data_IF_658262881790
#
_entry.id   IF_658262881790
#
_cell.length_a   1.000
_cell.length_b   1.000
_cell.length_c   1.000
_cell.angle_alpha   90.00
_cell.angle_beta   90.00
_cell.angle_gamma   90.00
#
_symmetry.space_group_name_H-M   'P 1'
#
loop_
_entity.id
_entity.type
_entity.pdbx_description
1 polymer ?
#
# COMPACT_ATOMS: atom_id res chain seq x y z
N UNK A 1 9.83 -7.94 -3.96
CA UNK A 1 9.68 -7.34 -5.27
C UNK A 1 10.90 -6.14 -5.15
N UNK A 2 10.74 -5.45 -4.12
CA UNK A 2 11.76 -3.97 -4.20
C UNK A 2 12.93 -3.80 -4.83
N UNK A 3 13.76 -5.04 -3.99
CA UNK A 3 15.02 -5.16 -3.99
C UNK A 3 16.08 -5.64 -4.99
N UNK A 4 14.66 -6.02 -6.11
CA UNK A 4 15.25 -6.17 -7.46
C UNK A 4 15.10 -5.66 -8.53
N UNK A 5 14.31 -4.33 -7.82
CA UNK A 5 14.19 -2.95 -9.02
C UNK A 5 15.35 -2.05 -8.82
N UNK A 6 15.56 -1.74 -7.13
CA UNK A 6 16.55 -1.20 -6.81
C UNK A 6 17.71 -1.76 -7.30
N UNK A 7 18.42 -2.94 -7.03
CA UNK A 7 19.60 -3.63 -8.20
C UNK A 7 19.53 -3.09 -9.95
N UNK A 8 17.93 -3.43 -10.53
CA UNK A 8 18.09 -3.41 -11.95
C UNK A 8 18.36 -1.76 -12.20
N UNK A 9 17.87 -0.62 -11.54
CA UNK A 9 17.82 0.34 -11.65
C UNK A 9 19.56 0.94 -11.90
N UNK A 10 20.39 0.04 -10.29
CA UNK A 10 21.85 0.98 -10.52
C UNK A 10 22.27 0.14 -11.64
N UNK A 11 22.06 -0.68 -12.04
CA UNK A 11 22.72 -1.51 -13.11
C UNK A 11 22.34 -0.51 -14.24
N UNK A 12 20.91 0.01 -14.40
CA UNK A 12 20.84 1.15 -16.18
C UNK A 12 21.39 2.53 -15.37
N UNK A 13 22.29 2.81 -14.05
CA UNK A 13 22.85 4.18 -14.20
C UNK A 13 24.33 3.98 -14.09
N UNK A 14 24.70 3.17 -14.14
CA UNK A 14 26.26 2.22 -14.04
C UNK A 14 26.58 3.29 -15.35
N UNK A 15 26.18 2.69 -16.54
CA UNK A 15 26.56 3.11 -17.55
C UNK A 15 26.21 4.51 -18.67
N UNK A 16 25.00 5.32 -17.90
CA UNK A 16 24.54 6.17 -18.54
C UNK A 16 24.51 6.17 -19.65
N UNK A 17 24.33 5.44 -20.31
CA UNK A 17 23.30 4.92 -21.76
C UNK A 17 22.49 4.14 -22.05
N UNK A 18 21.45 5.15 -22.65
CA UNK A 18 20.41 3.87 -22.73
C UNK A 18 20.13 3.93 -24.37
N UNK A 19 20.64 2.61 -25.29
CA UNK A 19 20.42 2.22 -26.73
C UNK A 19 19.14 1.35 -26.97
N UNK A 20 18.78 1.06 -28.02
CA UNK A 20 17.48 0.34 -28.62
C UNK A 20 17.44 -0.97 -27.20
N UNK A 21 18.71 -1.69 -27.37
CA UNK A 21 18.81 -2.82 -26.45
C UNK A 21 18.05 -2.44 -25.35
N UNK A 22 19.17 -1.34 -24.41
CA UNK A 22 18.48 -1.49 -23.33
C UNK A 22 17.23 -0.84 -23.11
N UNK A 23 16.68 -0.06 -24.15
CA UNK A 23 15.04 0.03 -23.66
C UNK A 23 14.46 -1.01 -24.22
N UNK A 24 15.01 -1.97 -24.49
CA UNK A 24 14.01 -3.00 -25.17
C UNK A 24 14.28 -3.88 -23.70
N UNK A 25 15.12 -4.02 -22.68
CA UNK A 25 15.81 -4.44 -22.10
C UNK A 25 14.61 -3.85 -20.58
N UNK A 26 14.25 -2.69 -20.27
CA UNK A 26 13.53 -1.99 -19.61
C UNK A 26 11.93 -2.72 -19.69
N UNK A 27 11.77 -2.68 -21.32
CA UNK A 27 10.40 -2.73 -21.37
C UNK A 27 10.26 -4.34 -21.12
N UNK A 28 10.90 -5.54 -21.04
CA UNK A 28 10.83 -6.32 -20.76
C UNK A 28 10.99 -6.98 -19.43
N UNK A 29 11.77 -6.36 -18.63
CA UNK A 29 12.08 -6.25 -16.73
C UNK A 29 10.19 -5.56 -16.76
N UNK A 30 9.49 -4.59 -16.54
CA UNK A 30 8.29 -4.32 -16.56
C UNK A 30 7.23 -5.13 -16.68
N UNK A 31 7.34 -5.94 -18.18
CA UNK A 31 6.79 -6.61 -18.55
C UNK A 31 7.10 -8.18 -17.98
N UNK A 32 7.92 -8.46 -17.24
CA UNK A 32 8.07 -9.83 -16.23
C UNK A 32 7.72 -9.46 -14.78
N UNK A 33 8.23 -8.41 -14.29
CA UNK A 33 7.87 -7.33 -13.14
C UNK A 33 6.38 -7.68 -13.09
N UNK A 34 5.53 -7.35 -14.00
CA UNK A 34 4.14 -7.22 -14.00
C UNK A 34 4.08 -6.50 -12.66
N UNK A 35 3.90 -5.31 -12.16
CA UNK A 35 3.98 -4.15 -11.16
C UNK A 35 2.63 -4.32 -11.00
N UNK A 36 1.55 -4.84 -9.35
CA UNK A 36 0.59 -3.82 -9.55
C UNK A 36 0.25 -2.32 -9.54
N UNK A 37 -1.07 -1.72 -9.75
CA UNK A 37 -0.89 -0.11 -9.82
C UNK A 37 -0.53 0.31 -8.81
N UNK A 38 -0.34 -0.08 -7.34
CA UNK A 38 -0.01 0.23 -6.39
C UNK A 38 1.60 0.84 -6.19
N UNK A 39 2.14 0.03 -7.40
CA UNK A 39 3.71 -0.09 -6.99
C UNK A 39 4.25 0.91 -8.21
N UNK A 40 2.93 1.78 -9.07
CA UNK A 40 3.50 2.56 -10.09
C UNK A 40 4.11 3.51 -9.68
N UNK A 41 4.02 4.56 -8.81
CA UNK A 41 3.98 5.38 -8.01
C UNK A 41 5.80 5.17 -7.26
N UNK A 42 5.10 4.37 -6.85
CA UNK A 42 6.85 3.72 -5.78
C UNK A 42 8.04 3.37 -6.91
N UNK A 43 8.19 2.64 -7.98
CA UNK A 43 8.72 2.39 -8.92
C UNK A 43 9.43 3.69 -9.52
N UNK A 44 8.32 4.76 -9.96
CA UNK A 44 9.02 6.17 -10.72
C UNK A 44 9.96 6.54 -9.25
N UNK A 45 9.81 7.03 -8.03
CA UNK A 45 9.83 8.14 -7.09
C UNK A 45 11.54 6.56 -6.70
N UNK A 46 11.51 5.15 -6.89
CA UNK A 46 12.94 4.72 -6.72
C UNK A 46 13.67 5.40 -8.01
N UNK A 47 13.14 5.26 -9.02
CA UNK A 47 14.08 5.71 -10.07
C UNK A 47 14.62 7.30 -10.20
N UNK A 48 13.79 8.00 -9.51
CA UNK A 48 14.61 9.32 -8.92
C UNK A 48 15.37 9.26 -7.66
N UNK A 49 14.92 8.49 -6.82
CA UNK A 49 15.85 8.31 -5.65
C UNK A 49 17.50 8.09 -6.15
N UNK A 50 17.38 6.61 -6.63
CA UNK A 50 18.43 6.24 -7.00
C UNK A 50 19.36 6.75 -7.99
N UNK A 51 18.63 7.53 -9.10
CA UNK A 51 19.31 8.31 -9.91
C UNK A 51 19.77 9.72 -8.92
N UNK A 52 19.52 9.93 -8.18
CA UNK A 52 20.06 11.17 -7.37
C UNK A 52 21.66 10.92 -6.59
N UNK A 53 21.32 9.32 -6.43
CA UNK A 53 22.86 8.90 -5.77
C UNK A 53 23.48 9.23 -6.84
N UNK A 54 24.12 9.01 -8.23
CA UNK A 54 24.88 8.70 -9.27
C UNK A 54 24.66 10.16 -9.82
N UNK A 55 24.33 11.13 -9.34
CA UNK A 55 24.50 12.86 -9.54
C UNK A 55 26.16 13.18 -9.29
N UNK A 56 26.72 13.51 -10.17
CA UNK A 56 28.61 14.02 -10.36
C UNK A 56 28.67 15.40 -10.01
N UNK A 57 28.97 15.60 -8.69
CA UNK A 57 29.45 17.41 -8.93
C UNK A 57 30.47 17.69 -9.81
N UNK A 58 30.18 18.71 -10.88
CA UNK A 58 31.16 18.98 -11.87
C UNK A 58 31.04 18.18 -13.18
N UNK A 59 29.94 17.54 -13.68
CA UNK A 59 30.21 16.84 -15.18
C UNK A 59 28.79 16.41 -15.46
N UNK A 60 28.59 18.15 -16.11
CA UNK A 60 27.34 18.28 -16.77
C UNK A 60 26.51 17.32 -17.64
N UNK A 61 27.11 16.79 -18.26
CA UNK A 61 27.29 15.82 -19.32
C UNK A 61 26.62 14.56 -19.07
N UNK A 62 27.56 13.92 -17.65
CA UNK A 62 27.21 12.89 -17.30
C UNK A 62 25.44 13.05 -16.54
N UNK A 63 25.30 14.02 -15.64
CA UNK A 63 24.31 14.65 -15.53
C UNK A 63 22.68 14.79 -16.33
N UNK A 64 23.29 15.27 -17.44
CA UNK A 64 22.64 15.34 -18.66
C UNK A 64 22.25 13.46 -18.90
N UNK A 65 22.93 12.78 -18.70
CA UNK A 65 22.66 11.03 -19.50
C UNK A 65 22.22 10.51 -18.52
N UNK A 66 22.39 10.93 -17.06
CA UNK A 66 21.50 10.61 -16.13
C UNK A 66 19.82 11.05 -16.14
N UNK A 67 19.68 12.09 -16.13
CA UNK A 67 18.44 12.40 -16.93
C UNK A 67 17.59 11.68 -18.19
N UNK A 68 18.49 11.57 -19.05
CA UNK A 68 18.02 10.69 -19.81
C UNK A 68 17.69 9.13 -19.87
N UNK A 69 18.51 8.64 -18.65
CA UNK A 69 17.86 7.00 -18.49
C UNK A 69 16.95 7.10 -17.71
N UNK A 70 16.74 8.01 -16.56
CA UNK A 70 15.53 8.28 -15.65
C UNK A 70 14.52 8.20 -16.66
N UNK A 71 14.39 9.00 -17.71
CA UNK A 71 13.29 9.60 -18.58
C UNK A 71 13.11 8.63 -19.70
N UNK A 72 13.92 7.18 -19.92
CA UNK A 72 13.48 6.10 -20.37
C UNK A 72 13.19 5.13 -19.23
N UNK A 73 13.34 4.88 -17.68
CA UNK A 73 13.22 4.18 -17.14
C UNK A 73 11.59 4.35 -16.80
N UNK A 74 11.22 5.88 -16.72
CA UNK A 74 9.47 6.31 -16.51
C UNK A 74 8.56 6.13 -17.88
N UNK A 75 9.44 6.08 -19.02
CA UNK A 75 8.73 6.17 -20.65
C UNK A 75 8.64 4.11 -20.42
N UNK A 76 9.24 3.89 -19.67
CA UNK A 76 8.89 1.94 -19.94
C UNK A 76 7.62 1.43 -18.54
N UNK A 77 7.97 2.19 -17.93
CA UNK A 77 6.91 1.94 -16.70
C UNK A 77 5.42 2.83 -17.71
N UNK A 78 5.27 3.60 -17.65
CA UNK A 78 4.28 4.40 -18.74
C UNK A 78 3.58 3.76 -20.11
N UNK A 79 4.70 2.90 -21.06
CA UNK A 79 4.37 2.28 -22.08
C UNK A 79 3.67 0.76 -21.69
N UNK A 80 4.31 0.15 -20.63
CA UNK A 80 4.19 -1.51 -20.47
C UNK A 80 2.94 -1.30 -19.29
N UNK A 81 2.84 -0.48 -18.24
CA UNK A 81 1.91 -0.96 -16.99
C UNK A 81 0.61 0.00 -16.96
N UNK A 82 0.97 1.51 -17.95
CA UNK A 82 -0.08 2.20 -17.74
C UNK A 82 -0.68 2.64 -19.44
N UNK A 83 -1.86 3.20 -19.59
CA UNK A 83 -2.53 3.80 -20.37
C UNK A 83 -2.81 5.00 -20.72
N UNK A 84 -3.35 5.60 -21.77
CA UNK A 84 -4.08 7.26 -21.97
C UNK A 84 -5.14 6.88 -21.04
N UNK A 85 -5.63 7.71 -19.94
CA UNK A 85 -6.91 8.34 -19.06
C UNK A 85 -8.14 8.58 -20.15
N UNK A 86 -7.41 9.86 -21.26
CA UNK A 86 -8.22 9.94 -22.39
C UNK A 86 -7.41 10.08 -23.46
N UNK A 87 -7.94 9.30 -24.47
CA UNK A 87 -7.24 8.93 -25.66
C UNK A 87 -7.20 9.90 -26.83
N UNK A 88 -8.32 10.55 -26.76
CA UNK A 88 -8.45 11.76 -27.92
C UNK A 88 -7.97 12.99 -27.29
N UNK A 89 -7.49 12.98 -26.01
CA UNK A 89 -7.11 14.36 -24.98
C UNK A 89 -8.25 15.37 -24.69
N UNK A 90 -7.61 16.18 -24.47
CA UNK A 90 -9.16 17.08 -23.95
C UNK A 90 -8.57 18.84 -25.08
N UNK A 91 -7.33 18.86 -25.22
CA UNK A 91 -6.47 20.02 -25.90
C UNK A 91 -5.50 19.33 -27.11
N UNK A 92 -4.74 20.96 -27.47
CA UNK A 92 -3.70 20.45 -28.50
C UNK A 92 -2.67 20.58 -27.77
N UNK A 93 -1.51 19.63 -28.36
CA UNK A 93 0.16 19.90 -27.22
C UNK A 93 0.27 20.79 -27.61
N UNK A 94 1.01 21.85 -26.94
CA UNK A 94 1.69 22.97 -27.54
C UNK A 94 2.71 22.74 -26.50
N UNK A 95 4.17 22.47 -27.23
CA UNK A 95 5.61 22.41 -26.94
C UNK A 95 6.22 23.38 -26.13
N UNK A 96 5.78 24.61 -26.78
CA UNK A 96 6.58 25.85 -26.42
C UNK A 96 5.96 26.42 -24.92
N UNK A 97 4.70 26.19 -25.19
CA UNK A 97 4.20 26.94 -23.44
C UNK A 97 4.20 25.22 -22.47
N UNK A 98 4.19 24.10 -22.84
CA UNK A 98 4.74 23.33 -21.77
C UNK A 98 5.94 23.45 -21.56
N UNK A 99 7.08 23.68 -22.22
CA UNK A 99 8.82 23.75 -21.80
C UNK A 99 8.35 24.98 -21.09
N UNK A 100 7.64 26.16 -21.84
CA UNK A 100 7.97 27.59 -20.97
C UNK A 100 7.46 27.28 -19.46
N UNK A 101 6.43 26.49 -19.29
CA UNK A 101 5.82 26.24 -18.09
C UNK A 101 6.49 25.91 -17.22
N UNK A 102 7.72 24.79 -17.85
CA UNK A 102 8.15 23.65 -16.82
C UNK A 102 9.23 24.23 -16.50
N UNK A 103 10.29 25.73 -17.30
CA UNK A 103 11.10 26.62 -16.92
C UNK A 103 10.61 27.06 -15.51
N UNK A 104 9.57 27.46 -15.04
CA UNK A 104 8.99 28.44 -14.05
C UNK A 104 9.02 27.92 -13.17
N UNK A 105 8.55 26.60 -13.33
CA UNK A 105 8.22 25.80 -11.68
C UNK A 105 9.66 25.11 -11.44
N UNK A 106 11.25 25.04 -12.74
CA UNK A 106 12.40 24.52 -12.10
C UNK A 106 12.70 25.72 -11.51
N UNK A 107 12.64 27.16 -12.02
CA UNK A 107 12.92 28.54 -11.27
C UNK A 107 13.60 28.44 -9.86
N UNK A 108 13.00 28.04 -8.90
CA UNK A 108 13.10 27.85 -7.77
C UNK A 108 13.84 27.09 -7.00
N UNK A 109 13.88 25.76 -7.95
CA UNK A 109 14.66 24.33 -7.12
C UNK A 109 13.30 23.75 -6.35
N UNK A 110 12.24 24.14 -6.59
CA UNK A 110 11.32 23.38 -4.93
C UNK A 110 9.74 23.81 -5.75
N UNK A 111 9.12 22.76 -5.08
CA UNK A 111 7.84 22.46 -5.65
C UNK A 111 6.84 22.00 -4.44
N UNK A 112 6.36 23.32 -3.60
CA UNK A 112 5.63 23.32 -2.55
C UNK A 112 4.07 22.68 -2.88
N UNK A 113 3.26 22.55 -2.11
CA UNK A 113 1.77 22.09 -2.16
C UNK A 113 1.01 22.83 -3.00
N UNK A 114 1.18 24.02 -3.10
CA UNK A 114 0.33 25.11 -3.94
C UNK A 114 0.72 25.03 -4.99
N UNK A 115 2.22 24.52 -5.62
CA UNK A 115 2.90 24.45 -6.74
C UNK A 115 2.69 23.05 -7.29
N UNK A 116 2.68 22.07 -6.20
CA UNK A 116 1.52 20.59 -7.16
C UNK A 116 0.32 21.13 -7.07
N UNK A 117 -0.62 21.91 -6.71
CA UNK A 117 -2.17 21.68 -6.98
C UNK A 117 -2.26 22.25 -8.33
N UNK A 118 -1.40 23.49 -8.99
CA UNK A 118 -1.30 24.19 -10.17
C UNK A 118 -1.38 23.45 -10.74
N UNK A 119 0.33 22.48 -10.97
CA UNK A 119 0.89 21.30 -11.41
C UNK A 119 -0.44 20.73 -12.25
N UNK A 120 -1.15 19.95 -11.02
CA UNK A 120 -2.28 19.03 -11.58
C UNK A 120 -3.71 19.81 -12.29
N UNK A 121 -3.69 21.15 -12.11
CA UNK A 121 -4.39 21.79 -12.38
C UNK A 121 -4.44 21.86 -14.06
N UNK A 122 -3.20 22.13 -14.28
CA UNK A 122 -2.20 22.58 -15.44
C UNK A 122 -2.50 21.26 -16.54
N UNK A 123 -2.17 20.38 -15.94
CA UNK A 123 -2.05 19.34 -16.59
C UNK A 123 -3.68 18.68 -16.63
N UNK A 124 -4.54 18.64 -15.92
CA UNK A 124 -6.01 18.13 -16.32
C UNK A 124 -6.53 18.94 -17.33
N UNK A 125 -6.44 20.42 -18.00
CA UNK A 125 -6.88 21.73 -18.56
C UNK A 125 -6.72 21.40 -19.34
N UNK A 126 -5.22 20.37 -19.99
CA UNK A 126 -3.86 20.69 -21.14
C UNK A 126 -3.84 18.65 -21.60
N UNK A 127 -4.75 17.77 -21.52
CA UNK A 127 -4.59 16.29 -21.54
C UNK A 127 -4.07 16.49 -23.19
N UNK A 128 -3.20 16.10 -23.88
CA UNK A 128 -2.86 15.90 -24.83
C UNK A 128 -3.48 14.65 -25.61
N UNK A 129 -3.68 14.52 -26.85
CA UNK A 129 -3.57 13.58 -27.40
C UNK A 129 -2.75 12.53 -26.96
N UNK A 130 -2.84 11.36 -27.15
CA UNK A 130 -2.06 10.05 -26.46
C UNK A 130 -0.76 9.68 -27.43
N UNK A 131 -0.28 10.33 -28.91
CA UNK A 131 0.64 10.23 -29.62
C UNK A 131 1.57 11.40 -29.09
N UNK A 132 1.47 12.61 -28.49
CA UNK A 132 1.69 13.26 -27.64
C UNK A 132 2.10 13.69 -26.18
N UNK A 133 1.94 12.50 -25.51
CA UNK A 133 1.97 12.42 -24.19
C UNK A 133 3.45 11.89 -23.82
N UNK A 134 4.50 11.58 -24.86
CA UNK A 134 5.60 10.93 -24.22
C UNK A 134 6.38 12.43 -24.56
N UNK A 135 5.78 12.78 -25.62
CA UNK A 135 6.72 14.46 -25.76
C UNK A 135 6.50 15.29 -24.86
N UNK A 136 5.24 15.86 -24.38
CA UNK A 136 4.86 16.49 -23.32
C UNK A 136 5.55 16.06 -21.70
N UNK A 137 5.63 14.72 -21.47
CA UNK A 137 6.38 14.25 -19.93
C UNK A 137 8.44 14.74 -20.71
N UNK A 138 8.61 13.89 -21.95
CA UNK A 138 9.97 14.33 -22.41
C UNK A 138 10.50 16.32 -22.32
N UNK A 139 9.54 17.02 -22.01
CA UNK A 139 10.05 18.35 -22.57
C UNK A 139 9.85 19.20 -20.85
N UNK A 140 9.91 17.83 -19.84
CA UNK A 140 10.11 18.21 -18.30
C UNK A 140 11.78 18.26 -18.11
N UNK A 141 12.02 17.27 -18.52
CA UNK A 141 13.36 16.64 -18.33
C UNK A 141 14.58 17.25 -19.10
N UNK A 142 13.83 17.63 -21.05
CA UNK A 142 14.37 18.64 -21.62
C UNK A 142 15.02 20.15 -21.37
N UNK A 143 13.41 20.51 -20.32
CA UNK A 143 13.96 21.77 -19.60
C UNK A 143 14.85 22.18 -19.12
N UNK A 144 14.73 20.53 -17.96
CA UNK A 144 15.72 20.94 -16.59
C UNK A 144 17.22 20.94 -17.26
N UNK A 145 17.84 20.64 -18.33
CA UNK A 145 18.79 20.42 -18.42
C UNK A 145 19.59 21.85 -18.37
N UNK A 146 18.44 23.15 -18.41
CA UNK A 146 19.26 24.64 -18.33
C UNK A 146 19.10 24.91 -16.96
N UNK A 147 18.71 23.88 -15.86
CA UNK A 147 18.76 23.62 -14.43
C UNK A 147 19.70 22.98 -14.04
N UNK A 148 20.32 22.02 -14.47
CA UNK A 148 21.88 21.71 -14.56
C UNK A 148 22.95 22.39 -13.88
N UNK A 149 23.30 22.31 -12.60
CA UNK A 149 24.77 23.01 -12.08
C UNK A 149 25.65 23.14 -12.90
N UNK A 150 26.34 24.24 -13.38
CA UNK A 150 27.41 23.94 -14.40
C UNK A 150 28.85 23.89 -13.11
N UNK A 151 28.83 24.59 -11.78
CA UNK A 151 29.82 24.43 -10.90
C UNK A 151 29.68 22.99 -10.22
N UNK A 152 28.87 22.33 -10.20
CA UNK A 152 28.98 21.17 -9.87
C UNK A 152 28.23 21.21 -8.58
N UNK A 153 27.32 21.86 -7.92
CA UNK A 153 26.22 21.63 -6.94
C UNK A 153 25.48 20.41 -6.94
N UNK A 154 25.82 19.42 -6.03
CA UNK A 154 25.08 18.46 -6.49
C UNK A 154 23.94 18.50 -5.50
N UNK A 155 23.60 19.86 -4.40
CA UNK A 155 22.27 20.11 -3.58
C UNK A 155 21.87 20.79 -4.75
N UNK A 156 21.75 21.86 -5.25
CA UNK A 156 20.90 22.12 -6.63
C UNK A 156 20.68 20.78 -7.51
N UNK A 157 21.16 19.99 -8.26
CA UNK A 157 21.05 19.18 -9.00
C UNK A 157 19.60 18.11 -8.38
N UNK A 158 20.18 17.62 -7.05
CA UNK A 158 19.19 16.58 -6.32
C UNK A 158 17.98 17.40 -6.21
N UNK A 159 17.88 19.10 -6.12
CA UNK A 159 16.51 19.83 -5.59
C UNK A 159 15.59 19.47 -7.00
N UNK A 160 16.79 19.92 -8.07
CA UNK A 160 16.03 19.34 -9.54
C UNK A 160 15.10 18.48 -9.94
N UNK A 161 16.00 16.59 -9.65
CA UNK A 161 15.50 15.82 -9.85
C UNK A 161 14.04 15.48 -9.08
N UNK A 162 13.94 16.30 -7.87
CA UNK A 162 12.60 16.11 -7.08
C UNK A 162 11.93 17.32 -7.69
N UNK A 163 11.89 18.27 -8.25
CA UNK A 163 11.12 19.18 -9.20
C UNK A 163 10.84 18.22 -10.37
N UNK A 164 11.69 17.59 -10.97
CA UNK A 164 11.53 16.80 -12.06
C UNK A 164 10.33 15.65 -11.74
N UNK A 165 10.60 14.73 -10.75
CA UNK A 165 9.37 14.11 -10.12
C UNK A 165 8.41 14.48 -9.80
N UNK A 166 8.46 15.52 -9.03
CA UNK A 166 6.66 16.25 -8.91
C UNK A 166 5.94 16.70 -9.66
N UNK A 167 6.42 17.14 -11.29
CA UNK A 167 6.49 17.44 -12.52
C UNK A 167 5.39 15.91 -13.18
N UNK A 168 5.87 15.15 -13.13
CA UNK A 168 6.04 13.67 -13.76
C UNK A 168 4.88 12.84 -12.96
N UNK A 169 4.69 13.26 -11.53
CA UNK A 169 4.26 12.40 -10.48
C UNK A 169 2.78 13.09 -11.09
N UNK A 170 2.40 15.03 -11.17
CA UNK A 170 1.43 15.21 -11.49
C UNK A 170 0.42 15.35 -13.03
N UNK A 171 1.66 15.01 -14.20
CA UNK A 171 1.84 14.47 -15.44
C UNK A 171 0.63 13.20 -15.42
N UNK A 172 1.27 11.95 -15.11
CA UNK A 172 0.94 10.58 -15.07
C UNK A 172 -0.57 10.31 -14.03
N UNK A 173 -0.76 11.44 -13.29
CA UNK A 173 -2.12 11.31 -12.38
C UNK A 173 -3.19 11.58 -13.15
N UNK A 174 -2.69 13.04 -14.16
CA UNK A 174 -3.51 13.49 -15.32
C UNK A 174 -4.30 12.66 -16.08
N UNK A 175 -2.62 12.43 -16.63
CA UNK A 175 -3.15 11.60 -17.95
C UNK A 175 -2.82 10.74 -18.54
N UNK A 176 -2.79 9.75 -17.26
CA UNK A 176 -2.59 8.24 -17.29
C UNK A 176 -3.66 7.37 -16.23
N UNK A 177 -3.81 6.43 -16.25
CA UNK A 177 -4.65 5.48 -15.74
C UNK A 177 -3.66 3.83 -15.84
N UNK A 178 -3.74 3.33 -14.73
CA UNK A 178 -2.94 1.94 -14.95
C UNK A 178 -3.75 1.02 -15.74
N UNK A 179 -3.14 -0.10 -16.05
CA UNK A 179 -4.04 -1.32 -17.06
C UNK A 179 -4.08 -2.07 -16.05
N UNK A 180 -5.36 -2.51 -15.91
CA UNK A 180 -5.78 -3.73 -15.67
C UNK A 180 -4.98 -4.64 -15.28
N UNK A 181 -4.38 -4.95 -13.61
CA UNK A 181 -3.87 -5.37 -13.32
C UNK A 181 -4.42 -7.29 -13.46
N UNK A 182 -3.78 -8.26 -13.98
CA UNK A 182 -4.13 -9.62 -13.52
C UNK A 182 -2.70 -10.28 -13.15
N UNK A 183 -2.93 -10.96 -12.39
CA UNK A 183 -1.83 -11.86 -11.42
C UNK A 183 -1.86 -13.46 -12.48
N UNK A 184 -0.39 -12.57 -13.16
CA UNK A 184 0.48 -13.91 -13.91
C UNK A 184 0.38 -15.36 -13.63
N UNK A 185 1.66 -15.78 -12.44
CA UNK A 185 2.00 -16.20 -11.95
C UNK A 185 0.92 -17.77 -11.75
N UNK A 186 0.73 -18.77 -12.21
CA UNK A 186 0.22 -19.72 -12.12
C UNK A 186 0.73 -20.71 -10.84
N UNK A 187 -0.64 -21.40 -9.97
CA UNK A 187 -0.76 -21.58 -8.58
C UNK A 187 -1.30 -22.76 -8.40
N UNK A 188 -0.97 -23.93 -7.61
CA UNK A 188 -1.98 -25.43 -7.26
C UNK A 188 -2.69 -24.54 -6.00
N UNK A 189 -4.36 -24.53 -7.13
CA UNK A 189 -5.36 -24.01 -5.72
C UNK A 189 -5.80 -24.68 -5.16
N UNK A 190 -5.37 -26.47 -4.99
CA UNK A 190 -6.12 -27.41 -4.41
C UNK A 190 -5.42 -27.88 -3.20
N UNK A 191 -4.30 -27.06 -3.06
CA UNK A 191 -3.45 -27.02 -1.24
C UNK A 191 -5.00 -26.30 -0.31
N UNK A 192 -4.31 -27.16 0.81
CA UNK A 192 -4.80 -26.32 1.91
C UNK A 192 -5.00 -24.90 2.39
N UNK A 193 -5.92 -24.77 3.37
CA UNK A 193 -6.10 -23.38 3.55
C UNK A 193 -4.54 -22.29 4.41
N UNK A 194 -3.82 -23.33 4.83
CA UNK A 194 -2.69 -22.33 5.10
C UNK A 194 -1.81 -22.87 4.07
N UNK A 195 -1.62 -23.16 3.10
CA UNK A 195 -0.60 -22.97 2.15
C UNK A 195 -1.35 -22.17 1.59
N UNK A 196 -2.28 -21.92 1.17
CA UNK A 196 -3.14 -20.88 0.59
C UNK A 196 -2.64 -19.36 0.67
N UNK A 197 -2.66 -19.37 2.32
CA UNK A 197 -2.56 -18.10 3.40
C UNK A 197 -1.05 -18.33 3.23
N UNK A 198 -0.21 -18.80 2.97
CA UNK A 198 1.13 -18.34 3.14
C UNK A 198 1.32 -17.81 1.67
N UNK A 199 0.49 -18.55 0.23
CA UNK A 199 1.13 -17.57 -1.12
C UNK A 199 0.41 -16.02 -0.78
N UNK A 200 -0.74 -15.98 -0.24
CA UNK A 200 -1.13 -14.68 -0.36
C UNK A 200 -0.54 -13.80 0.60
N UNK A 201 0.24 -14.33 1.85
CA UNK A 201 1.67 -13.68 2.46
C UNK A 201 2.30 -13.19 1.18
N UNK A 202 2.92 -14.35 0.39
CA UNK A 202 4.14 -13.98 -0.29
C UNK A 202 3.78 -13.25 -1.89
N UNK A 203 2.29 -12.57 -1.66
CA UNK A 203 1.74 -12.25 -3.41
C UNK A 203 1.88 -10.84 -2.54
N UNK A 204 1.86 -10.34 -0.97
CA UNK A 204 1.36 -8.86 -0.46
C UNK A 204 2.91 -8.12 -0.94
N UNK A 205 2.77 -7.91 -2.19
CA UNK A 205 4.05 -6.76 -2.05
C UNK A 205 3.79 -5.77 -1.85
N UNK A 206 2.92 -5.32 -1.56
CA UNK A 206 2.37 -3.96 -0.92
C UNK A 206 2.30 -4.02 0.87
N UNK A 207 3.11 -5.02 1.30
CA UNK A 207 3.48 -5.29 2.80
C UNK A 207 4.84 -4.29 2.99
N UNK A 208 4.64 -3.54 4.32
CA UNK A 208 5.49 -2.77 4.69
C UNK A 208 6.99 -3.49 4.90
N UNK A 209 8.48 -3.05 4.75
CA UNK A 209 9.32 -4.37 5.25
C UNK A 209 9.66 -3.39 6.51
N UNK A 210 9.85 -3.98 8.41
CA UNK A 210 10.44 -3.43 8.98
C UNK A 210 12.12 -3.03 8.98
N UNK A 211 12.05 -1.96 9.48
CA UNK A 211 13.27 -0.86 9.61
C UNK A 211 13.76 -0.45 8.34
N UNK A 212 13.02 -0.58 7.58
CA UNK A 212 12.84 0.59 6.27
C UNK A 212 11.37 1.35 6.10
N UNK A 213 10.43 0.68 5.60
CA UNK A 213 9.33 1.42 5.50
C UNK A 213 8.27 1.94 7.04
N UNK A 214 8.38 1.18 8.09
CA UNK A 214 8.27 1.30 9.44
C UNK A 214 9.78 0.83 10.54
N UNK A 215 9.27 1.23 11.88
CA UNK A 215 10.33 1.29 13.15
C UNK A 215 9.27 0.90 13.97
N UNK A 216 9.17 -0.18 14.89
CA UNK A 216 8.69 -0.19 15.89
C UNK A 216 9.71 0.00 17.41
N UNK A 217 9.15 0.42 18.63
CA UNK A 217 9.84 0.15 19.60
C UNK A 217 9.13 -0.52 20.58
N UNK A 218 9.25 -2.36 20.45
CA UNK A 218 8.47 -3.40 21.14
C UNK A 218 8.38 -3.23 23.20
N UNK A 219 9.46 -2.47 23.58
CA UNK A 219 9.61 -2.58 24.93
C UNK A 219 9.78 -3.31 25.94
N UNK A 220 9.23 -3.52 27.07
CA UNK A 220 9.17 -4.36 27.98
C UNK A 220 7.73 -5.48 27.28
N UNK A 221 8.56 -7.15 27.42
CA UNK A 221 7.27 -7.82 27.53
C UNK A 221 6.60 -8.06 28.84
N UNK A 222 4.85 -7.94 28.86
CA UNK A 222 4.60 -8.68 30.13
C UNK A 222 3.48 -10.25 30.08
N UNK A 223 2.80 -10.31 30.95
CA UNK A 223 1.66 -11.51 31.34
C UNK A 223 0.69 -10.54 31.22
N UNK A 224 -0.39 -11.27 30.34
CA UNK A 224 -2.10 -10.96 30.09
C UNK A 224 -2.67 -10.28 31.34
N UNK A 225 -2.18 -10.68 32.43
CA UNK A 225 -3.01 -10.41 33.73
C UNK A 225 -2.10 -9.10 34.41
N UNK A 226 -0.80 -8.84 34.07
CA UNK A 226 -0.40 -7.85 34.63
C UNK A 226 -0.80 -6.30 33.45
N UNK A 227 -1.25 -5.28 34.88
CA UNK A 227 -2.00 -4.29 34.33
C UNK A 227 -0.80 -2.99 34.35
N UNK A 228 0.21 -3.26 35.12
CA UNK A 228 1.39 -2.28 35.25
C UNK A 228 1.87 -1.53 33.88
N UNK A 229 2.02 -0.95 33.24
CA UNK A 229 3.11 -0.35 32.30
C UNK A 229 4.23 -0.79 32.21
N UNK A 230 4.04 -1.08 30.82
CA UNK A 230 5.57 -2.20 30.29
C UNK A 230 6.07 -1.56 29.10
N UNK A 231 5.33 -0.16 28.42
CA UNK A 231 5.90 0.83 27.46
C UNK A 231 5.76 2.43 27.95
N UNK A 232 6.80 3.27 28.30
CA UNK A 232 6.88 4.11 28.52
C UNK A 232 6.92 5.11 26.56
N UNK A 233 6.68 4.30 25.75
CA UNK A 233 6.98 5.30 24.75
C UNK A 233 5.90 5.03 23.48
N UNK A 234 5.45 5.15 22.89
CA UNK A 234 4.68 4.86 21.43
C UNK A 234 5.40 3.63 21.09
N UNK A 235 4.30 2.63 20.61
CA UNK A 235 4.71 1.20 19.41
C UNK A 235 5.25 1.92 17.95
N UNK A 236 5.26 2.67 17.80
CA UNK A 236 5.19 2.86 16.34
C UNK A 236 6.07 4.24 16.60
N UNK A 237 7.44 3.84 16.57
CA UNK A 237 8.98 5.10 16.83
C UNK A 237 8.43 5.64 15.15
N UNK A 238 7.88 5.36 13.80
CA UNK A 238 8.47 5.33 12.25
C UNK A 238 7.02 4.77 11.52
N UNK A 239 6.79 4.95 10.76
CA UNK A 239 5.95 4.81 9.72
C UNK A 239 6.18 6.35 8.66
N UNK A 240 6.69 5.44 7.31
CA UNK A 240 6.98 6.40 6.18
C UNK A 240 5.63 6.57 6.01
N UNK A 241 5.39 7.72 5.36
CA UNK A 241 4.31 8.32 4.89
C UNK A 241 4.38 8.44 3.28
N UNK A 242 5.31 8.36 2.91
CA UNK A 242 5.40 7.69 0.86
C UNK A 242 4.10 6.05 1.32
N UNK A 243 4.30 5.33 2.20
CA UNK A 243 3.89 4.06 2.57
C UNK A 243 2.37 4.38 2.60
N UNK A 244 1.70 5.35 3.59
CA UNK A 244 0.57 5.17 3.61
C UNK A 244 -0.12 6.13 2.69
N UNK A 245 0.13 6.85 1.15
CA UNK A 245 0.05 7.55 0.33
C UNK A 245 -0.41 6.51 -0.69
N UNK A 246 -0.02 5.32 -0.74
CA UNK A 246 -0.29 4.30 -1.45
C UNK A 246 -1.65 3.88 -2.06
N UNK A 247 -2.25 3.66 -3.21
CA UNK A 247 -3.76 3.29 -3.01
C UNK A 247 -4.64 2.55 -2.10
N UNK A 248 -3.96 1.21 -2.03
CA UNK A 248 -5.05 0.95 -1.11
C UNK A 248 -4.54 1.11 0.43
N UNK A 249 -3.66 1.62 0.66
CA UNK A 249 -3.56 2.33 2.16
C UNK A 249 -4.54 3.63 2.33
N UNK A 250 -4.13 4.77 1.38
CA UNK A 250 -5.24 5.62 0.75
C UNK A 250 -6.70 5.55 1.03
N UNK A 251 -6.89 4.77 0.52
CA UNK A 251 -8.24 4.24 0.61
C UNK A 251 -8.47 3.89 1.93
N UNK A 252 -7.95 2.65 2.36
CA UNK A 252 -8.15 2.40 3.79
C UNK A 252 -8.05 3.29 4.81
N UNK A 253 -7.47 4.02 4.84
CA UNK A 253 -7.32 4.97 5.81
C UNK A 253 -8.41 6.03 5.56
N UNK A 254 -9.14 6.08 4.68
CA UNK A 254 -10.12 7.47 3.94
C UNK A 254 -11.61 7.04 4.48
N UNK A 255 -11.32 5.21 4.61
CA UNK A 255 -12.60 4.71 5.32
C UNK A 255 -12.32 4.51 6.97
N UNK A 256 -11.36 4.59 7.53
CA UNK A 256 -11.05 4.67 8.77
C UNK A 256 -11.86 5.62 9.40
N UNK A 257 -11.24 7.13 8.64
CA UNK A 257 -11.45 8.25 9.11
C UNK A 257 -12.71 8.69 9.30
N UNK A 258 -14.21 7.89 8.32
CA UNK A 258 -15.44 7.85 8.70
C UNK A 258 -16.24 7.22 9.90
N UNK A 259 -15.35 6.01 10.35
CA UNK A 259 -16.18 5.64 11.36
C UNK A 259 -15.38 6.64 12.73
N UNK A 260 -14.25 7.18 12.80
CA UNK A 260 -14.11 8.25 13.82
C UNK A 260 -14.97 9.71 13.89
N UNK A 261 -15.61 9.61 12.59
CA UNK A 261 -17.20 10.98 13.05
C UNK A 261 -18.01 10.44 13.26
N UNK A 262 -18.32 9.19 13.05
CA UNK A 262 -20.01 8.32 13.08
C UNK A 262 -20.46 8.06 14.32
N UNK A 263 -19.21 8.38 15.82
CA UNK A 263 -19.91 8.48 16.78
C UNK A 263 -21.41 8.31 17.46
N UNK A 264 -22.12 7.25 17.60
CA UNK A 264 -23.50 7.46 18.12
C UNK A 264 -25.06 8.12 17.57
N UNK A 265 -25.22 7.26 16.66
CA UNK A 265 -26.24 7.64 15.62
C UNK A 265 -26.73 6.62 14.51
N UNK A 266 -28.06 6.50 14.15
CA UNK A 266 -28.09 5.13 13.06
C UNK A 266 -27.34 5.95 11.90
N UNK A 267 -26.64 5.08 11.37
CA UNK A 267 -25.55 5.15 10.14
C UNK A 267 -26.48 5.46 9.19
N UNK A 268 -26.40 6.13 7.72
CA UNK A 268 -26.61 6.29 6.22
C UNK A 268 -25.49 6.08 5.35
N UNK A 269 -25.40 5.71 5.08
CA UNK A 269 -24.48 5.56 3.99
C UNK A 269 -23.94 6.73 3.14
N UNK A 270 -23.33 7.87 3.26
CA UNK A 270 -23.58 8.79 2.17
C UNK A 270 -22.66 8.75 0.92
N UNK A 271 -23.18 9.11 0.11
CA UNK A 271 -22.59 9.41 -1.26
C UNK A 271 -21.33 9.51 -1.48
N UNK A 272 -20.25 9.88 -0.30
CA UNK A 272 -19.04 9.81 0.00
C UNK A 272 -18.26 8.26 0.22
N UNK A 273 -18.83 8.03 1.41
CA UNK A 273 -19.02 6.62 1.72
C UNK A 273 -19.44 5.86 0.49
N UNK A 274 -19.85 5.56 -0.04
CA UNK A 274 -20.32 4.84 -1.11
C UNK A 274 -18.89 4.66 -2.01
N UNK A 275 -18.36 6.34 -2.31
CA UNK A 275 -17.37 6.62 -3.52
C UNK A 275 -16.01 5.74 -2.29
N UNK A 276 -16.27 6.01 -1.47
CA UNK A 276 -14.41 5.78 -0.82
C UNK A 276 -14.29 3.90 -0.66
N UNK A 277 -15.46 3.35 -0.36
CA UNK A 277 -16.07 2.40 -0.74
C UNK A 277 -16.01 1.40 -1.47
N UNK A 278 -15.82 1.79 -2.92
CA UNK A 278 -15.84 1.68 -4.62
C UNK A 278 -14.21 1.70 -4.75
N UNK A 279 -13.57 3.11 -4.45
CA UNK A 279 -12.28 3.25 -4.40
C UNK A 279 -11.29 1.91 -4.02
N UNK A 280 -11.88 2.17 -2.24
CA UNK A 280 -10.71 0.90 -1.65
C UNK A 280 -11.27 -0.30 -1.99
N UNK A 281 -12.09 -1.38 -3.17
CA UNK A 281 -12.70 -2.30 -3.49
C UNK A 281 -12.39 -2.70 -4.83
N UNK A 282 -12.33 -1.61 -5.61
CA UNK A 282 -11.32 -1.32 -6.81
C UNK A 282 -10.11 -1.17 -6.47
N UNK A 283 -8.78 -0.49 -6.02
CA UNK A 283 -7.69 -0.90 -5.28
C UNK A 283 -7.24 -2.25 -5.14
N UNK A 284 -8.12 -2.53 -4.22
CA UNK A 284 -7.57 -4.57 -3.49
C UNK A 284 -7.45 -5.01 -4.46
N UNK A 285 -8.47 -4.91 -5.33
CA UNK A 285 -9.14 -6.20 -6.20
C UNK A 285 -8.07 -6.03 -7.62
N UNK A 286 -7.00 -5.15 -7.83
CA UNK A 286 -6.25 -4.67 -8.31
C UNK A 286 -4.30 -5.43 -7.78
N UNK A 287 -4.92 -6.36 -6.75
CA UNK A 287 -3.63 -6.77 -6.15
C UNK A 287 -3.57 -8.20 -6.65
N UNK A 288 -2.21 -8.89 -6.16
CA UNK A 288 -2.00 -10.06 -6.23
C UNK A 288 -2.75 -11.08 -5.18
N UNK A 289 -2.50 -10.70 -3.88
CA UNK A 289 -3.14 -11.11 -2.85
C UNK A 289 -4.68 -11.86 -2.81
N UNK A 290 -5.72 -10.53 -3.11
CA UNK A 290 -7.35 -10.32 -3.75
C UNK A 290 -7.25 -11.31 -4.88
N UNK A 291 -6.30 -11.44 -5.89
CA UNK A 291 -6.83 -12.10 -7.31
C UNK A 291 -6.50 -13.76 -6.79
N UNK A 292 -5.74 -13.95 -6.30
CA UNK A 292 -5.32 -15.59 -5.42
C UNK A 292 -6.36 -15.51 -4.58
N UNK A 293 -6.95 -15.24 -3.88
CA UNK A 293 -8.20 -15.22 -2.92
C UNK A 293 -9.51 -15.70 -3.98
N UNK A 294 -9.66 -14.78 -4.72
CA UNK A 294 -10.75 -15.12 -5.61
C UNK A 294 -10.21 -16.87 -6.29
N UNK A 295 -9.26 -16.77 -7.37
CA UNK A 295 -8.94 -17.81 -8.10
C UNK A 295 -9.07 -18.94 -6.69
N UNK A 296 -8.60 -18.90 -5.97
CA UNK A 296 -8.68 -20.22 -4.55
C UNK A 296 -10.03 -20.49 -4.23
N UNK A 297 -10.80 -19.53 -4.10
CA UNK A 297 -11.93 -19.16 -3.79
C UNK A 297 -12.96 -20.44 -4.97
N UNK A 298 -12.73 -19.87 -5.77
CA UNK A 298 -13.82 -20.59 -7.26
C UNK A 298 -13.26 -21.93 -7.14
N UNK A 299 -11.91 -22.16 -7.34
CA UNK A 299 -11.31 -23.98 -7.44
C UNK A 299 -12.03 -24.28 -5.95
N UNK A 300 -12.04 -23.88 -5.09
CA UNK A 300 -12.39 -24.29 -3.72
C UNK A 300 -13.96 -25.01 -3.63
N UNK A 301 -14.83 -23.85 -4.08
CA UNK A 301 -16.37 -23.60 -3.38
C UNK A 301 -17.41 -23.70 -5.09
N UNK A 302 -16.59 -23.60 -6.29
CA UNK A 302 -16.90 -23.80 -7.39
C UNK A 302 -18.02 -22.58 -7.23
N UNK A 303 -19.34 -22.87 -7.69
CA UNK A 303 -20.09 -21.98 -8.56
C UNK A 303 -20.83 -21.08 -7.45
N UNK A 304 -20.96 -21.18 -6.00
CA UNK A 304 -20.84 -20.60 -4.66
C UNK A 304 -20.38 -19.32 -4.88
N UNK A 305 -18.97 -19.16 -5.60
CA UNK A 305 -18.49 -17.93 -6.01
C UNK A 305 -18.84 -17.28 -7.34
N UNK A 306 -18.95 -15.99 -7.11
CA UNK A 306 -18.86 -15.21 -8.58
C UNK A 306 -18.09 -15.28 -9.83
N UNK A 307 -18.59 -15.52 -10.91
CA UNK A 307 -17.72 -16.39 -11.94
C UNK A 307 -16.54 -15.14 -12.62
N UNK A 308 -16.73 -14.07 -11.86
CA UNK A 308 -16.04 -12.43 -12.45
C UNK A 308 -15.13 -11.68 -11.59
N UNK A 309 -14.33 -11.54 -11.71
CA UNK A 309 -13.64 -10.67 -10.31
C UNK A 309 -13.94 -9.19 -10.02
N UNK A 310 -15.52 -8.95 -11.16
CA UNK A 310 -15.78 -7.58 -10.75
C UNK A 310 -17.50 -8.12 -9.56
N UNK A 311 -17.78 -9.20 -10.09
CA UNK A 311 -18.72 -9.68 -9.24
C UNK A 311 -18.52 -10.13 -7.77
N UNK A 312 -16.91 -10.81 -7.95
CA UNK A 312 -16.70 -11.22 -6.77
C UNK A 312 -16.08 -9.67 -5.66
N UNK A 313 -15.60 -8.53 -6.25
CA UNK A 313 -15.90 -7.59 -6.21
C UNK A 313 -17.46 -6.82 -5.03
N UNK A 314 -18.52 -7.32 -5.74
CA UNK A 314 -19.91 -6.83 -5.40
C UNK A 314 -20.05 -7.89 -4.17
N UNK A 315 -19.84 -9.31 -4.07
CA UNK A 315 -19.54 -10.08 -2.82
C UNK A 315 -18.55 -9.37 -1.57
N UNK A 316 -17.28 -9.13 -1.81
CA UNK A 316 -16.95 -8.40 -1.17
C UNK A 316 -17.55 -7.41 0.01
N UNK A 317 -18.08 -6.41 -1.22
CA UNK A 317 -19.45 -5.30 -0.65
C UNK A 317 -20.20 -5.72 0.19
N UNK A 318 -21.05 -7.10 -0.25
CA UNK A 318 -21.72 -7.37 0.51
C UNK A 318 -21.29 -7.88 1.95
N UNK A 319 -20.28 -8.40 2.09
CA UNK A 319 -19.76 -9.35 2.97
C UNK A 319 -19.11 -7.62 4.17
N UNK A 320 -18.30 -7.32 3.85
CA UNK A 320 -17.93 -6.05 4.06
C UNK A 320 -18.46 -4.80 4.75
N UNK A 321 -19.07 -4.44 4.25
CA UNK A 321 -19.38 -3.35 4.08
C UNK A 321 -21.58 -3.03 3.58
N UNK A 322 -22.18 -3.79 3.77
CA UNK A 322 -23.58 -3.91 3.71
C UNK A 322 -23.80 -4.11 5.49
N UNK A 323 -24.40 -3.11 5.82
CA UNK A 323 -25.05 -3.04 7.11
C UNK A 323 -25.96 -3.73 7.69
N UNK A 324 -26.03 -3.80 8.71
CA UNK A 324 -26.46 -5.07 9.22
C UNK A 324 -27.44 -4.33 11.14
N UNK A 325 -27.80 -5.08 11.55
CA UNK A 325 -28.54 -5.09 12.66
C UNK A 325 -27.77 -5.30 14.08
N UNK A 326 -27.20 -4.41 14.76
CA UNK A 326 -27.00 -5.31 16.58
C UNK A 326 -27.13 -4.71 17.48
N UNK A 327 -28.05 -3.31 17.67
CA UNK A 327 -28.11 -2.54 18.65
C UNK A 327 -29.68 -2.05 18.03
N UNK A 328 -29.80 -1.11 16.89
CA UNK A 328 -30.61 -0.09 16.32
C UNK A 328 -30.92 -0.80 14.52
N UNK A 329 -31.65 -0.92 13.61
CA UNK A 329 -31.67 -1.03 12.42
C UNK A 329 -30.81 -0.46 11.61
N UNK A 330 -29.27 -1.16 10.77
CA UNK A 330 -28.37 -1.01 10.12
C UNK A 330 -27.75 0.02 11.24
N UNK A 331 -26.50 -0.59 11.90
CA UNK A 331 -25.56 0.05 12.53
C UNK A 331 -24.78 -0.08 12.80
N UNK A 332 -24.08 -1.39 11.76
CA UNK A 332 -22.65 -1.36 11.92
C UNK A 332 -22.24 -2.53 10.21
N UNK A 333 -21.11 -2.26 9.91
CA UNK A 333 -20.61 -3.20 9.08
C UNK A 333 -19.63 -4.16 9.40
N UNK A 334 -18.96 -5.24 8.63
CA UNK A 334 -18.25 -5.82 9.00
C UNK A 334 -16.67 -5.41 8.88
N UNK A 335 -16.52 -4.36 7.98
CA UNK A 335 -15.63 -3.40 8.20
C UNK A 335 -15.22 -2.87 9.58
N UNK A 336 -16.05 -2.47 9.62
CA UNK A 336 -16.11 -1.57 11.29
C UNK A 336 -15.84 -2.83 12.45
N UNK A 337 -16.56 -3.96 12.28
CA UNK A 337 -16.20 -4.31 13.56
C UNK A 337 -14.21 -5.11 13.28
N UNK A 338 -14.22 -5.82 12.35
CA UNK A 338 -13.05 -6.00 12.14
C UNK A 338 -11.57 -5.17 12.15
N UNK A 339 -11.69 -3.77 12.15
CA UNK A 339 -10.60 -3.22 11.35
C UNK A 339 -10.54 -1.73 11.96
N UNK A 340 -12.01 -1.10 12.38
CA UNK A 340 -12.22 -0.12 13.20
C UNK A 340 -12.06 -0.29 14.84
N UNK A 341 -12.94 -1.29 15.19
CA UNK A 341 -12.82 -1.94 16.12
C UNK A 341 -13.79 -0.81 17.33
N UNK A 342 -14.54 -1.61 18.30
CA UNK A 342 -15.12 -0.30 19.49
C UNK A 342 -14.98 -0.67 20.88
N UNK A 343 -15.49 0.28 21.39
CA UNK A 343 -15.32 0.56 22.93
C UNK A 343 -16.61 0.38 23.59
N UNK A 344 -17.38 -0.98 23.72
CA UNK A 344 -18.61 -1.78 24.52
C UNK A 344 -18.59 -2.10 25.65
N UNK A 345 -19.77 -1.83 26.51
CA UNK A 345 -19.33 -2.45 27.47
C UNK A 345 -18.60 -2.28 28.67
N UNK A 346 -17.40 -1.59 28.60
CA UNK A 346 -16.14 -1.38 29.19
C UNK A 346 -15.22 -2.67 28.65
N UNK A 347 -15.68 -2.55 27.60
CA UNK A 347 -14.28 -3.72 26.94
C UNK A 347 -14.21 -2.96 25.52
N UNK A 348 -12.90 -3.18 24.99
CA UNK A 348 -12.24 -2.70 23.34
C UNK A 348 -12.75 -4.26 23.27
N UNK A 349 -13.52 -3.97 21.90
CA UNK A 349 -13.78 -4.86 20.81
C UNK A 349 -13.40 -4.66 19.32
N UNK A 350 -13.05 -5.95 18.44
CA UNK A 350 -12.02 -5.91 16.82
C UNK A 350 -11.16 -4.89 17.80
N UNK A 351 -10.30 -3.88 17.04
CA UNK A 351 -9.23 -3.28 16.83
C UNK A 351 -7.97 -4.64 16.91
N UNK A 352 -7.72 -5.07 15.77
CA UNK A 352 -6.85 -5.83 16.03
C UNK A 352 -5.54 -5.51 13.87
N UNK A 353 -6.02 -4.37 13.72
CA UNK A 353 -5.50 -3.79 12.69
C UNK A 353 -4.27 -2.69 12.96
N UNK A 354 -2.74 -2.70 12.55
CA UNK A 354 -2.18 -2.04 12.68
C UNK A 354 -1.97 -0.39 11.78
N UNK A 355 -2.74 -0.61 11.02
CA UNK A 355 -2.71 0.64 10.71
C UNK A 355 -3.92 1.70 11.74
N UNK A 356 -4.91 1.24 11.76
CA UNK A 356 -5.87 1.90 12.68
C UNK A 356 -5.11 2.23 14.33
N UNK A 357 -4.33 0.98 14.48
CA UNK A 357 -3.61 1.37 16.25
C UNK A 357 -2.38 2.16 15.86
N UNK A 358 -1.41 2.58 14.94
CA UNK A 358 -0.92 3.88 14.43
C UNK A 358 -1.58 4.82 14.40
N UNK A 359 -2.97 4.91 13.58
CA UNK A 359 -3.19 6.49 13.64
C UNK A 359 -4.07 6.77 14.93
N UNK A 360 -4.46 5.75 15.81
CA UNK A 360 -4.70 6.33 16.82
C UNK A 360 -3.49 6.84 17.77
N UNK A 361 -2.71 5.97 18.12
CA UNK A 361 -1.33 6.02 19.27
C UNK A 361 -0.86 7.82 18.44
N UNK A 362 -0.71 7.77 17.05
CA UNK A 362 -0.17 9.21 16.61
C UNK A 362 -0.93 10.25 17.07
N UNK A 363 -2.16 9.77 16.93
CA UNK A 363 -3.43 11.24 17.49
C UNK A 363 -3.14 11.40 19.29
N UNK A 364 -2.43 10.50 19.61
CA UNK A 364 -2.70 9.73 20.91
C UNK A 364 -3.78 9.66 21.89
N UNK A 365 -4.85 9.10 21.11
CA UNK A 365 -6.22 8.40 21.65
C UNK A 365 -5.62 6.78 22.02
N UNK A 366 -4.69 5.83 21.50
CA UNK A 366 -4.06 4.77 22.24
C UNK A 366 -3.21 4.93 22.86
N UNK A 367 -3.07 4.32 23.80
CA UNK A 367 -1.78 3.95 24.90
C UNK A 367 -0.99 2.37 24.77
N UNK A 368 -0.38 2.36 24.56
CA UNK A 368 0.46 1.26 24.44
C UNK A 368 1.15 0.22 25.47
N UNK A 369 0.93 -0.41 26.13
CA UNK A 369 1.27 -0.66 27.43
C UNK A 369 1.94 -1.83 27.26
N UNK A 370 3.04 -2.51 26.45
CA UNK A 370 3.69 -3.57 26.03
C UNK A 370 2.97 -4.88 25.81
N UNK A 371 3.90 -5.14 25.10
CA UNK A 371 3.94 -7.23 24.49
C UNK A 371 3.51 -7.74 25.40
N UNK A 372 2.56 -8.93 24.75
CA UNK A 372 2.32 -9.96 25.44
C UNK A 372 3.22 -11.27 24.99
N UNK A 373 4.00 -11.68 25.55
CA UNK A 373 4.84 -12.97 25.03
C UNK A 373 4.19 -14.11 24.70
N UNK A 374 4.08 -14.72 23.79
CA UNK A 374 3.24 -16.10 22.84
C UNK A 374 3.14 -16.88 24.15
N UNK A 375 2.55 -18.10 23.95
CA UNK A 375 2.41 -19.50 24.64
C UNK A 375 3.20 -20.51 24.57
N UNK A 376 4.28 -19.62 23.45
CA UNK A 376 5.31 -21.63 23.07
C UNK A 376 6.09 -20.75 24.32
N UNK A 377 6.42 -22.63 23.92
CA UNK A 377 8.15 -23.02 24.99
C UNK A 377 9.23 -22.48 24.27
N UNK A 378 8.67 -22.29 23.15
CA UNK A 378 10.52 -21.41 22.13
C UNK A 378 11.28 -20.85 22.77
N UNK A 379 12.90 -20.46 22.60
CA UNK A 379 13.65 -19.41 22.96
C UNK A 379 13.25 -17.85 21.67
N UNK A 380 12.49 -18.13 20.57
CA UNK A 380 12.19 -17.18 20.14
C UNK A 380 11.94 -15.70 20.80
N UNK A 381 12.98 -14.81 20.14
CA UNK A 381 12.47 -13.31 20.55
C UNK A 381 11.50 -12.38 20.35
N UNK A 382 10.33 -12.00 21.13
CA UNK A 382 10.01 -10.86 20.29
C UNK A 382 10.60 -9.38 19.72
N UNK A 383 10.51 -9.01 19.08
CA UNK A 383 11.58 -8.18 18.23
C UNK A 383 11.08 -6.83 17.26
N UNK A 384 11.66 -6.14 17.18
CA UNK A 384 11.51 -5.29 16.24
C UNK A 384 11.12 -5.26 14.48
N UNK A 385 11.57 -6.43 14.42
CA UNK A 385 11.41 -6.84 12.77
C UNK A 385 9.64 -8.10 12.39
N UNK A 386 9.66 -8.70 14.17
CA UNK A 386 8.00 -9.13 14.21
C UNK A 386 7.10 -8.72 13.23
N UNK A 387 6.54 -9.70 12.65
CA UNK A 387 5.48 -9.03 11.68
C UNK A 387 4.00 -9.38 12.48
N UNK A 388 4.27 -10.06 13.72
CA UNK A 388 2.87 -10.82 14.59
C UNK A 388 3.11 -10.14 16.48
N UNK A 389 2.16 -9.41 16.66
CA UNK A 389 2.42 -9.02 17.82
C UNK A 389 1.45 -9.13 18.91
N UNK A 390 1.06 -9.77 19.94
CA UNK A 390 -0.22 -9.69 20.43
C UNK A 390 0.66 -8.40 21.76
N UNK A 391 -0.86 -7.49 21.83
CA UNK A 391 -0.66 -6.10 22.42
C UNK A 391 -1.18 -6.57 23.52
N UNK A 392 -1.04 -5.53 24.97
CA UNK A 392 -1.81 -4.76 25.57
C UNK A 392 -1.80 -3.51 25.52
N UNK A 393 -2.86 -2.63 25.13
CA UNK A 393 -3.12 -1.31 25.31
C UNK A 393 -4.59 -1.01 25.63
N UNK A 394 -4.36 0.94 25.70
CA UNK A 394 -5.68 1.29 26.52
C UNK A 394 -6.23 2.16 25.31
N UNK A 395 -7.55 2.31 24.87
CA UNK A 395 -7.61 3.44 24.01
C UNK A 395 -9.65 3.69 24.69
N UNK A 396 -10.07 5.36 24.72
CA UNK A 396 -10.48 5.44 25.44
C UNK A 396 -10.92 5.10 27.21
N UNK A 397 -9.72 5.28 27.42
CA UNK A 397 -9.70 4.71 28.76
C UNK A 397 -9.99 3.40 28.99
N UNK A 398 -10.34 2.74 28.11
CA UNK A 398 -10.17 1.33 28.58
C UNK A 398 -9.14 0.55 27.95
N UNK A 399 -9.06 -0.64 28.87
CA UNK A 399 -8.05 -1.51 28.54
C UNK A 399 -8.51 -2.58 27.68
N UNK A 400 -7.71 -3.15 26.88
CA UNK A 400 -7.82 -3.92 25.92
C UNK A 400 -6.65 -5.28 26.64
N UNK A 401 -6.97 -6.00 27.27
CA UNK A 401 -5.87 -7.31 27.78
C UNK A 401 -5.19 -8.06 26.67
N UNK A 402 -5.52 -7.99 25.94
CA UNK A 402 -4.47 -8.91 24.74
C UNK A 402 -5.35 -8.52 23.63
N UNK A 403 -4.80 -8.47 22.25
CA UNK A 403 -5.02 -8.12 21.16
C UNK A 403 -3.74 -8.38 19.92
N UNK A 404 -3.61 -9.61 19.32
CA UNK A 404 -2.98 -9.71 18.41
C UNK A 404 -3.12 -8.78 17.09
N UNK A 405 -2.19 -8.54 16.05
CA UNK A 405 -1.95 -7.78 15.32
C UNK A 405 -0.93 -7.60 14.09
N UNK A 406 -1.27 -8.16 13.24
CA UNK A 406 -0.81 -8.63 11.82
C UNK A 406 0.41 -6.86 11.54
N UNK A 407 1.59 -6.80 11.54
CA UNK A 407 2.26 -5.51 11.98
C UNK A 407 2.45 -5.59 10.05
N UNK A 408 2.90 -4.49 9.85
CA UNK A 408 3.56 -4.20 8.38
C UNK A 408 2.40 -4.52 6.86
N UNK A 409 1.50 -5.72 7.23
CA UNK A 409 0.35 -6.24 6.46
C UNK A 409 0.00 -5.03 5.40
N UNK A 410 -0.60 -5.34 3.92
CA UNK A 410 -1.52 -4.32 3.91
C UNK A 410 -2.91 -4.42 4.14
N UNK A 411 -4.03 -3.86 3.66
CA UNK A 411 -5.13 -3.93 3.99
C UNK A 411 -6.29 -5.09 2.94
N UNK A 412 -5.17 -5.01 2.08
CA UNK A 412 -5.41 -6.13 1.14
C UNK A 412 -5.52 -7.65 1.04
N UNK A 413 -4.11 -7.55 2.10
CA UNK A 413 -3.86 -9.36 2.67
C UNK A 413 -4.53 -9.53 4.01
N UNK A 414 -5.32 -8.98 4.80
CA UNK A 414 -6.07 -8.82 5.48
C UNK A 414 -7.19 -9.18 5.10
N UNK A 415 -8.06 -8.66 4.28
CA UNK A 415 -8.87 -8.63 3.79
C UNK A 415 -9.07 -9.93 2.78
N UNK A 416 -7.88 -10.35 2.07
CA UNK A 416 -7.54 -12.05 1.59
C UNK A 416 -7.88 -12.87 2.31
N UNK A 417 -7.12 -12.70 3.59
CA UNK A 417 -7.48 -13.78 4.36
C UNK A 417 -8.52 -14.07 5.43
N UNK A 418 -8.88 -12.99 5.70
CA UNK A 418 -10.62 -13.12 6.48
C UNK A 418 -11.48 -13.30 5.30
N UNK A 419 -11.52 -13.41 4.15
CA UNK A 419 -12.62 -13.23 3.51
C UNK A 419 -12.64 -14.94 3.53
N UNK A 420 -11.19 -15.18 2.71
CA UNK A 420 -10.89 -16.95 2.81
C UNK A 420 -11.57 -17.54 3.85
N UNK A 421 -11.11 -17.37 5.24
CA UNK A 421 -11.70 -17.88 6.32
C UNK A 421 -13.06 -18.24 6.36
N UNK A 422 -13.47 -16.72 6.45
CA UNK A 422 -15.30 -16.26 6.33
C UNK A 422 -15.75 -17.62 4.86
N UNK A 423 -15.22 -17.46 4.08
CA UNK A 423 -15.91 -18.45 3.03
C UNK A 423 -15.87 -20.00 2.86
N UNK A 424 -14.51 -20.38 3.25
CA UNK A 424 -14.10 -21.81 3.06
C UNK A 424 -14.30 -22.31 4.53
N UNK A 425 -13.64 -21.39 5.48
CA UNK A 425 -13.29 -21.50 7.07
C UNK A 425 -14.43 -22.30 8.13
N UNK A 426 -13.78 -22.17 9.16
CA UNK A 426 -14.86 -22.56 10.76
C UNK A 426 -14.17 -21.25 11.28
N UNK A 427 -14.91 -21.41 12.76
CA UNK A 427 -14.69 -20.00 13.69
C UNK A 427 -13.44 -20.38 14.23
N UNK A 428 -12.35 -21.39 14.08
CA UNK A 428 -11.05 -21.40 14.29
C UNK A 428 -10.45 -22.17 12.99
N UNK A 429 -9.62 -21.39 12.74
CA UNK A 429 -8.80 -21.91 10.93
C UNK A 429 -7.44 -21.74 11.10
N UNK A 430 -6.86 -22.72 11.86
CA UNK A 430 -4.96 -23.44 11.81
C UNK A 430 -4.72 -22.83 10.89
N UNK A 431 -3.52 -21.76 11.17
CA UNK A 431 -2.63 -21.47 9.66
C UNK A 431 -1.19 -21.46 10.29
N UNK A 432 -0.25 -22.04 9.87
CA UNK A 432 1.52 -21.58 10.03
C UNK A 432 1.83 -20.31 8.91
N UNK A 433 2.44 -19.80 9.44
CA UNK A 433 2.77 -18.38 8.51
C UNK A 433 4.34 -18.44 8.59
N UNK A 434 5.04 -18.80 7.56
CA UNK A 434 6.50 -18.24 7.47
C UNK A 434 6.60 -16.78 7.42
N UNK A 435 7.05 -15.36 7.93
CA UNK A 435 7.21 -14.29 7.80
C UNK A 435 7.70 -14.01 6.29
N UNK A 436 9.51 -14.96 6.24
CA UNK A 436 10.10 -14.90 5.51
C UNK A 436 11.55 -14.10 6.16
N UNK A 437 11.07 -13.17 7.25
CA UNK A 437 12.14 -13.06 7.96
C UNK A 437 12.92 -13.90 9.29
N UNK A 438 12.68 -14.94 9.08
CA UNK A 438 13.06 -16.20 9.53
C UNK A 438 12.25 -16.24 11.04
N UNK A 439 10.87 -15.61 11.32
CA UNK A 439 10.10 -16.08 12.10
C UNK A 439 9.31 -16.94 11.15
N UNK A 440 8.25 -18.09 11.76
CA UNK A 440 7.23 -18.98 11.65
C UNK A 440 6.31 -18.68 12.79
N UNK A 441 5.11 -18.46 12.74
CA UNK A 441 3.79 -18.14 13.19
C UNK A 441 3.32 -19.54 13.08
N UNK A 442 2.64 -20.19 14.15
CA UNK A 442 1.54 -20.81 14.42
C UNK A 442 0.11 -20.16 14.79
N UNK A 443 -0.82 -19.51 13.94
CA UNK A 443 -1.96 -18.90 14.23
C UNK A 443 -2.79 -19.85 14.31
N UNK A 444 -3.99 -19.43 14.68
CA UNK A 444 -5.41 -19.52 14.49
C UNK A 444 -6.48 -18.26 14.24
N UNK A 445 -6.66 -18.17 13.19
CA UNK A 445 -7.45 -17.17 12.48
C UNK A 445 -9.07 -17.24 13.15
N UNK A 446 -9.44 -16.61 13.87
CA UNK A 446 -10.42 -16.72 14.57
C UNK A 446 -11.69 -15.60 13.55
N UNK A 447 -12.64 -16.29 12.89
CA UNK A 447 -13.48 -15.78 12.31
C UNK A 447 -15.10 -16.03 12.35
N UNK A 448 -15.85 -15.31 12.72
CA UNK A 448 -16.79 -15.30 13.27
C UNK A 448 -18.21 -14.62 12.45
N UNK A 449 -19.00 -15.70 11.99
CA UNK A 449 -20.58 -14.87 10.64
C UNK A 449 -21.09 -14.03 11.78
N UNK A 450 -22.05 -12.90 11.09
CA UNK A 450 -23.00 -12.29 11.81
C UNK A 450 -24.00 -12.81 10.49
N UNK A 451 -25.25 -13.02 11.46
CA UNK A 451 -26.85 -13.55 10.39
C UNK A 451 -26.01 -14.60 9.49
N UNK A 452 -25.43 -15.38 9.14
CA UNK A 452 -24.46 -16.39 8.46
C UNK A 452 -24.24 -15.67 7.17
N UNK A 453 -24.04 -14.99 6.80
CA UNK A 453 -23.52 -14.23 5.06
C UNK A 453 -22.78 -12.75 5.50
N UNK A 454 -22.75 -12.02 6.86
CA UNK A 454 -21.81 -11.07 7.42
C UNK A 454 -20.57 -11.57 8.17
N UNK A 455 -19.43 -10.99 7.95
CA UNK A 455 -18.13 -10.66 8.60
C UNK A 455 -18.44 -10.05 9.76
N UNK A 456 -18.59 -10.71 10.62
CA UNK A 456 -19.05 -10.69 12.18
C UNK A 456 -17.79 -9.81 13.15
N UNK A 457 -16.33 -10.56 12.95
CA UNK A 457 -15.49 -10.63 13.50
C UNK A 457 -13.91 -11.02 13.45
N UNK A 458 -13.23 -10.97 13.03
CA UNK A 458 -12.12 -11.86 11.90
C UNK A 458 -10.88 -10.83 12.93
N UNK A 459 -9.81 -12.00 13.42
CA UNK A 459 -8.34 -11.53 13.96
C UNK A 459 -7.49 -12.84 14.41
N UNK A 460 -6.11 -13.16 14.34
CA UNK A 460 -5.38 -13.63 14.62
C UNK A 460 -4.98 -14.00 15.77
N UNK A 461 -4.96 -15.21 16.43
CA UNK A 461 -4.52 -15.64 17.46
C UNK A 461 -3.16 -16.38 17.63
N UNK A 462 -1.59 -15.74 18.42
CA UNK A 462 -0.53 -16.45 18.27
C UNK A 462 -0.96 -17.88 19.28
N UNK A 463 -0.43 -19.17 18.15
CA UNK A 463 -0.42 -20.13 19.82
C UNK A 463 0.71 -20.54 19.76
N UNK A 464 1.75 -20.35 18.47
CA UNK A 464 3.03 -20.80 18.96
C UNK A 464 3.96 -20.11 18.11
N UNK A 465 5.23 -19.40 17.97
CA UNK A 465 6.32 -18.99 17.13
C UNK A 465 7.40 -19.58 17.19
N UNK A 466 8.14 -19.60 16.54
CA UNK A 466 9.58 -19.94 16.27
C UNK A 466 10.41 -19.29 15.32
N UNK A 467 11.88 -19.73 15.59
CA UNK A 467 13.20 -19.13 14.21
C UNK A 467 12.72 -20.44 13.62
N UNK A 468 13.66 -20.38 12.42
CA UNK A 468 14.33 -21.13 11.54
C UNK A 468 15.87 -21.33 11.32
#
# INVERSE_FOLDING_TARGET
>A
MDARVEEFYREIYIDLRVDDNEAARLSAYFAELNPPPDKLLWLRSTAFRLGSEFLTGGDKDKNVSLLKCINYVVHAIESICMEPALPEGNSGYDGEVTEDYYREVFSDLAVNREESEELSAFFRNNIPPSDSLVAMRAAAFKAAIDFLSEDGDRESDVSLLRCINAVVHNFEFACYKPRQYTLKKKFDLTVGLSEAVQEMWNLDDNRLTPNRDYVIDVQEGKKPYRKEDAAEDPLFARVDRSALNRPTYRAFVALLDNYRRATGGRETIGSREEREIDAFLEAILQTAPLQYCYAYLREQKGDDIPPSLSEFGELLRDIWFDLYRRQSANDSSGFEHVFVGEVKNGKVSGMHNWIQLYLLEKEGDLDYRGYIKPRSQSDAETNSDDHLLTLQFRWDGVEKSVGTCLIGTSPEFEVALYTTCFLLGDENNEVTLDTGTGDIFDLNVRCYKHDGDKIGTAFPEVNAHWEE
#
